data_IF_470449784332
#
_entry.id   IF_470449784332
#
_cell.length_a   1.000
_cell.length_b   1.000
_cell.length_c   1.000
_cell.angle_alpha   90.00
_cell.angle_beta   90.00
_cell.angle_gamma   90.00
#
_symmetry.space_group_name_H-M   'P 1'
#
loop_
_entity.id
_entity.type
_entity.pdbx_description
1 polymer ?
#
# COMPACT_ATOMS: atom_id res chain seq x y z
N UNK A 1 9.05 -6.68 -16.98
CA UNK A 1 9.14 -6.05 -18.70
C UNK A 1 8.09 -5.49 -18.69
N UNK A 2 7.87 -3.80 -19.43
CA UNK A 2 6.99 -3.30 -19.81
C UNK A 2 7.17 -3.97 -21.84
N UNK A 3 6.39 -3.87 -22.42
CA UNK A 3 6.34 -4.03 -23.62
C UNK A 3 5.83 -3.10 -23.87
N UNK A 4 6.10 -2.54 -24.62
CA UNK A 4 5.07 -1.20 -25.37
C UNK A 4 5.50 -1.21 -26.80
N UNK A 5 4.56 -1.06 -27.79
CA UNK A 5 4.79 -1.42 -29.18
C UNK A 5 3.38 -0.85 -29.70
N UNK A 6 3.58 0.55 -30.27
CA UNK A 6 2.53 1.52 -30.82
C UNK A 6 0.85 1.24 -30.28
N UNK A 7 0.35 0.15 -29.98
CA UNK A 7 -0.98 0.06 -30.14
C UNK A 7 -1.35 -0.54 -28.83
N UNK A 8 0.05 -1.00 -28.26
CA UNK A 8 0.24 -2.11 -26.93
C UNK A 8 0.72 -1.43 -26.21
N UNK A 9 0.47 -1.63 -24.64
CA UNK A 9 1.26 -1.34 -24.06
C UNK A 9 0.62 -2.45 -22.39
N UNK A 10 1.77 -3.21 -22.21
CA UNK A 10 1.59 -4.47 -21.79
C UNK A 10 2.20 -4.77 -20.37
N UNK A 11 2.16 -4.28 -19.09
CA UNK A 11 3.50 -4.08 -18.05
C UNK A 11 3.24 -5.63 -17.05
N UNK A 12 4.13 -6.10 -17.71
CA UNK A 12 3.91 -8.00 -17.18
C UNK A 12 4.83 -7.97 -15.98
N UNK A 13 3.60 -8.82 -14.92
CA UNK A 13 4.22 -9.39 -13.92
C UNK A 13 5.57 -9.83 -13.81
N UNK A 14 6.27 -9.78 -12.54
CA UNK A 14 6.99 -11.02 -12.68
C UNK A 14 7.11 -11.99 -12.07
N UNK A 15 7.27 -12.83 -12.75
CA UNK A 15 6.70 -14.53 -11.82
C UNK A 15 8.01 -14.86 -10.87
N UNK A 16 8.79 -14.28 -11.35
CA UNK A 16 10.42 -14.94 -10.38
C UNK A 16 10.40 -13.82 -8.98
N UNK A 17 9.34 -14.24 -8.47
CA UNK A 17 8.65 -13.62 -6.92
C UNK A 17 8.91 -14.74 -5.69
N UNK A 18 9.57 -14.22 -4.64
CA UNK A 18 9.28 -15.28 -3.16
C UNK A 18 7.83 -15.29 -3.27
N UNK A 19 7.32 -16.11 -3.49
CA UNK A 19 5.89 -16.34 -3.38
C UNK A 19 5.33 -16.59 -2.17
N UNK A 20 6.01 -17.06 -1.15
CA UNK A 20 5.53 -16.99 0.48
C UNK A 20 5.51 -15.59 1.10
N UNK A 21 6.63 -14.75 0.79
CA UNK A 21 6.37 -13.73 1.54
C UNK A 21 5.71 -12.48 0.43
N UNK A 22 5.38 -13.02 -0.91
CA UNK A 22 4.11 -11.80 -1.47
C UNK A 22 2.58 -12.68 -0.97
N UNK A 23 2.38 -13.80 -0.37
CA UNK A 23 0.80 -14.25 0.07
C UNK A 23 1.54 -13.36 1.54
N UNK A 24 2.52 -13.56 2.45
CA UNK A 24 2.14 -12.91 3.74
C UNK A 24 2.24 -11.28 3.84
N UNK A 25 2.53 -10.79 3.17
CA UNK A 25 2.58 -9.30 2.71
C UNK A 25 1.07 -9.30 2.14
N UNK A 26 0.39 -10.06 1.70
CA UNK A 26 -1.14 -9.54 1.22
C UNK A 26 -1.66 -9.71 2.51
N UNK A 27 -1.21 -11.34 3.43
CA UNK A 27 -2.35 -11.47 4.02
C UNK A 27 -2.46 -9.86 5.17
N UNK A 28 -0.91 -9.96 5.50
CA UNK A 28 -0.73 -8.60 6.33
C UNK A 28 -1.39 -7.46 6.46
N UNK A 29 -0.85 -7.44 4.68
CA UNK A 29 -2.41 -5.28 4.27
C UNK A 29 -3.65 -6.16 4.78
N UNK A 30 -4.10 -6.72 4.44
CA UNK A 30 -5.72 -7.25 5.09
C UNK A 30 -5.99 -7.53 6.66
N UNK A 31 -4.88 -7.68 7.20
CA UNK A 31 -5.17 -7.77 8.48
C UNK A 31 -4.79 -6.26 9.35
N UNK A 32 -3.99 -5.29 8.54
CA UNK A 32 -3.53 -4.01 9.22
C UNK A 32 -4.52 -2.99 8.87
N UNK A 33 -5.43 -3.45 8.12
CA UNK A 33 -6.79 -2.79 7.99
C UNK A 33 -7.78 -2.58 8.97
N UNK A 34 -7.53 -3.56 9.66
CA UNK A 34 -8.66 -3.37 10.90
C UNK A 34 -7.89 -2.70 12.12
N UNK A 35 -6.37 -2.64 12.15
CA UNK A 35 -5.75 -1.85 12.72
C UNK A 35 -5.72 -0.86 12.70
N UNK A 36 -5.43 -0.52 11.77
CA UNK A 36 -4.64 0.75 11.09
C UNK A 36 -5.69 1.81 10.36
N UNK A 37 -6.34 2.88 10.43
CA UNK A 37 -7.48 3.47 10.35
C UNK A 37 -6.57 3.96 9.14
N UNK A 38 -5.21 4.40 8.84
CA UNK A 38 -4.68 4.90 7.77
C UNK A 38 -4.67 4.08 6.45
N UNK A 39 -4.27 2.72 7.17
CA UNK A 39 -4.39 1.86 6.25
C UNK A 39 -6.14 0.98 5.25
N UNK A 40 -6.96 1.40 6.11
CA UNK A 40 -8.13 1.65 5.79
C UNK A 40 -8.52 2.23 4.79
N UNK A 41 -8.39 3.79 5.50
CA UNK A 41 -8.69 5.17 4.35
C UNK A 41 -8.24 4.71 2.88
N UNK A 42 -6.77 3.92 2.77
CA UNK A 42 -6.08 3.97 1.84
C UNK A 42 -6.32 3.01 1.17
N UNK A 43 -7.18 1.82 1.24
CA UNK A 43 -7.58 0.93 0.55
C UNK A 43 -8.83 1.24 0.07
N UNK A 44 -9.86 1.65 0.58
CA UNK A 44 -11.23 2.43 0.67
C UNK A 44 -11.18 3.14 -0.53
N UNK A 45 -9.98 4.39 -0.83
CA UNK A 45 -9.85 5.18 -1.93
C UNK A 45 -9.15 4.33 -2.90
N UNK A 46 -8.44 3.20 -2.91
CA UNK A 46 -7.94 2.56 -4.01
C UNK A 46 -9.40 1.59 -4.99
N UNK A 47 -10.27 1.09 -3.81
CA UNK A 47 -11.33 1.13 -4.21
C UNK A 47 -12.36 1.89 -5.13
N UNK A 48 -12.36 2.77 -4.34
CA UNK A 48 -12.97 4.01 -5.22
C UNK A 48 -12.94 3.97 -6.53
N UNK A 49 -10.98 4.29 -6.71
CA UNK A 49 -10.46 4.34 -8.12
C UNK A 49 -10.85 3.28 -8.97
N UNK A 50 -11.54 2.40 -8.42
CA UNK A 50 -11.86 1.11 -9.52
C UNK A 50 -10.98 -0.13 -9.28
N UNK A 51 -9.94 -0.12 -8.03
CA UNK A 51 -8.93 -1.06 -8.24
C UNK A 51 -9.23 -2.11 -7.40
N UNK A 52 -10.01 -3.54 -7.72
CA UNK A 52 -9.99 -5.14 -7.92
C UNK A 52 -9.33 -4.96 -6.21
N UNK A 53 -9.77 -5.97 -5.62
CA UNK A 53 -9.42 -5.94 -3.91
C UNK A 53 -7.97 -6.66 -3.69
N UNK A 54 -7.77 -7.31 -4.19
CA UNK A 54 -6.63 -7.80 -4.69
C UNK A 54 -5.42 -7.09 -5.26
N UNK A 55 -5.72 -6.10 -5.74
CA UNK A 55 -4.78 -5.07 -6.29
C UNK A 55 -4.34 -3.84 -5.58
N UNK A 56 -5.97 -3.35 -4.71
CA UNK A 56 -5.79 -2.13 -3.63
C UNK A 56 -5.50 -3.09 -2.42
N UNK A 57 -5.11 -3.97 -2.26
CA UNK A 57 -4.39 -4.33 -0.78
C UNK A 57 -3.17 -4.64 -1.14
N UNK A 58 -2.56 -5.29 -2.52
CA UNK A 58 -1.00 -5.33 -3.38
C UNK A 58 -0.26 -3.46 -2.82
N UNK A 59 -1.10 -2.40 -3.21
CA UNK A 59 -0.91 -1.22 -3.30
C UNK A 59 -0.56 -1.29 -2.15
N UNK A 60 -1.55 -1.36 -1.26
CA UNK A 60 -1.43 -1.15 0.20
C UNK A 60 0.01 -1.82 0.71
N UNK A 61 -0.12 -2.96 0.42
CA UNK A 61 1.57 -3.80 1.04
C UNK A 61 2.32 -3.14 0.64
N UNK A 62 2.18 -2.91 -0.89
CA UNK A 62 3.43 -2.31 -1.46
C UNK A 62 4.30 -0.72 -0.44
N UNK A 63 2.95 0.05 0.14
CA UNK A 63 3.05 1.09 1.15
C UNK A 63 4.02 0.69 2.28
N UNK A 64 3.07 -0.05 3.23
CA UNK A 64 4.07 -0.53 4.64
C UNK A 64 5.32 -1.39 4.06
N UNK A 65 5.33 -2.10 2.77
CA UNK A 65 6.77 -2.40 2.68
C UNK A 65 8.09 -1.64 2.92
N UNK A 66 7.75 -0.01 2.39
CA UNK A 66 8.44 1.07 3.12
C UNK A 66 8.77 1.67 3.71
N UNK A 67 7.66 1.69 4.57
CA UNK A 67 7.44 1.78 5.86
C UNK A 67 8.76 0.50 6.66
N UNK A 68 8.33 -0.64 6.51
CA UNK A 68 9.28 -1.93 7.17
C UNK A 68 10.54 -1.17 6.87
N UNK A 69 10.94 -0.87 5.67
CA UNK A 69 12.42 -0.55 5.22
C UNK A 69 12.88 0.40 6.09
N UNK A 70 11.90 1.14 6.00
CA UNK A 70 12.93 2.73 6.64
C UNK A 70 12.83 2.41 8.74
N UNK A 71 12.00 1.52 8.93
CA UNK A 71 11.70 0.79 10.27
C UNK A 71 13.47 0.35 10.77
N UNK A 72 13.12 -0.88 9.85
CA UNK A 72 14.45 -1.80 9.80
C UNK A 72 15.91 -0.97 9.86
N UNK A 73 15.67 0.15 8.98
CA UNK A 73 17.04 1.32 8.89
C UNK A 73 17.55 1.77 9.88
N UNK A 74 16.12 2.44 10.38
CA UNK A 74 16.21 3.33 11.67
C UNK A 74 16.17 2.90 12.82
N UNK A 75 16.17 1.66 13.12
CA UNK A 75 15.89 0.53 14.25
C UNK A 75 14.70 1.18 15.19
N UNK A 76 13.73 1.64 14.49
CA UNK A 76 12.81 2.78 15.07
C UNK A 76 11.38 2.06 15.27
N UNK A 77 10.70 1.81 16.27
CA UNK A 77 9.26 0.99 16.50
C UNK A 77 8.01 2.18 15.51
N UNK A 78 7.23 0.93 15.05
CA UNK A 78 6.19 2.18 13.90
C UNK A 78 5.24 2.58 14.97
N UNK A 79 5.05 3.74 14.54
CA UNK A 79 4.14 5.36 14.82
C UNK A 79 3.44 5.92 13.99
N UNK A 80 1.70 5.28 14.16
CA UNK A 80 0.80 5.63 13.22
C UNK A 80 0.90 7.54 13.15
N UNK A 81 1.17 7.82 14.25
CA UNK A 81 1.06 9.60 14.50
C UNK A 81 1.67 10.01 13.50
N UNK A 82 3.01 9.26 13.58
CA UNK A 82 4.13 9.32 12.67
C UNK A 82 4.62 9.59 11.58
N UNK A 83 3.22 8.89 10.91
CA UNK A 83 3.36 8.36 10.13
C UNK A 83 2.03 9.19 9.16
N UNK A 84 1.03 9.57 9.73
CA UNK A 84 -0.25 9.99 9.35
C UNK A 84 0.24 12.02 9.40
N UNK A 85 1.28 12.26 10.32
CA UNK A 85 1.55 13.25 10.04
C UNK A 85 2.69 13.48 8.51
N UNK A 86 3.62 12.77 8.59
CA UNK A 86 4.12 12.61 7.52
C UNK A 86 3.46 12.76 6.18
N UNK A 87 2.84 11.62 5.89
CA UNK A 87 1.54 11.96 4.55
C UNK A 87 1.07 13.34 4.55
N UNK A 88 0.36 14.29 5.55
CA UNK A 88 0.04 15.71 5.55
C UNK A 88 1.16 16.36 5.47
N UNK A 89 2.07 16.05 5.54
CA UNK A 89 3.07 17.12 5.61
C UNK A 89 3.49 16.92 4.05
N UNK A 90 3.52 16.29 3.18
CA UNK A 90 3.77 15.42 2.14
C UNK A 90 2.49 15.59 1.24
N UNK A 91 1.30 16.36 1.16
CA UNK A 91 0.14 16.53 0.71
C UNK A 91 -0.51 15.10 0.36
N UNK A 92 0.02 14.40 0.91
CA UNK A 92 -1.08 12.21 0.53
C UNK A 92 -2.58 12.68 0.57
N UNK A 93 -2.68 12.91 -0.83
CA UNK A 93 -4.51 13.39 -0.71
C UNK A 93 -5.45 12.10 -0.25
N UNK A 94 -4.59 11.23 0.11
CA UNK A 94 -5.33 9.78 0.67
C UNK A 94 -6.01 9.51 1.86
N UNK A 95 -5.59 10.76 3.10
CA UNK A 95 -6.02 10.77 4.61
C UNK A 95 -7.24 12.01 4.34
N UNK A 96 -7.07 12.79 3.45
CA UNK A 96 -8.44 13.88 3.16
C UNK A 96 -9.48 12.86 3.19
N UNK A 97 -9.77 11.64 3.00
CA UNK A 97 -11.47 10.67 2.60
C UNK A 97 -11.25 10.10 4.22
N UNK A 98 -11.22 10.76 5.88
CA UNK A 98 -11.83 10.14 6.52
C UNK A 98 -13.01 10.43 6.92
N UNK A 99 -14.40 9.96 6.79
CA UNK A 99 -15.78 10.12 7.28
C UNK A 99 -15.61 10.14 8.62
N UNK A 100 -15.66 11.58 9.27
CA UNK A 100 -16.22 11.63 10.52
C UNK A 100 -17.46 10.76 10.58
N UNK A 101 -17.54 9.48 11.38
CA UNK A 101 -18.48 9.03 12.10
C UNK A 101 -17.62 8.15 13.42
#
# INVERSE_FOLDING_TARGET
MSFQSGQIHVVRFRRACNRELRAAVHLWADASRKSCTWAQVYYEHKRQEGKSHACALRCLGQRWLKILWKMWQTRQPYDEQIHTRNQVRHGSRALTLAPAT
#
